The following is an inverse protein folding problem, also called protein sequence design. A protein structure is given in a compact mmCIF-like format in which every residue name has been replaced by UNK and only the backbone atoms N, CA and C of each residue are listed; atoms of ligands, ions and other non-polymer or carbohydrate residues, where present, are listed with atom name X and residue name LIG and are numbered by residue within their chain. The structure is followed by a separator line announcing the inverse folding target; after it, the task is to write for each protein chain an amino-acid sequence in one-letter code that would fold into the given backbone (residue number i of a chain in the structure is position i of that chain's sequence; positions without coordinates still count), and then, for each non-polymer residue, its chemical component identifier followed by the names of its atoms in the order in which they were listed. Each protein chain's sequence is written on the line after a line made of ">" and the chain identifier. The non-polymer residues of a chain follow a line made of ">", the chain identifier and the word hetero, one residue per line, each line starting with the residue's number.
data_IF_095105532595
#
_entry.id   IF_095105532595
#
_cell.length_a   1.000
_cell.length_b   1.000
_cell.length_c   1.000
_cell.angle_alpha   90.00
_cell.angle_beta   90.00
_cell.angle_gamma   90.00
#
_symmetry.space_group_name_H-M   'P 1'
#
loop_
_entity.id
_entity.type
_entity.pdbx_description
1 polymer ?
#
# COMPACT_ATOMS: atom_id res chain seq x y z
N UNK A 1 15.60 9.55 -17.55
CA UNK A 1 14.28 9.38 -17.14
C UNK A 1 14.10 8.25 -15.77
N UNK A 2 14.45 8.49 -14.54
CA UNK A 2 14.37 7.42 -13.67
C UNK A 2 13.17 6.72 -13.01
N UNK A 3 12.12 7.60 -13.45
CA UNK A 3 10.69 7.18 -12.76
C UNK A 3 9.60 6.20 -13.80
N UNK A 4 10.39 5.00 -14.09
CA UNK A 4 9.92 4.13 -14.94
C UNK A 4 8.90 3.05 -13.98
N UNK A 5 7.62 3.32 -14.06
CA UNK A 5 6.54 2.12 -13.42
C UNK A 5 7.40 0.79 -13.48
N UNK A 6 7.37 0.10 -12.49
CA UNK A 6 7.85 -1.79 -12.49
C UNK A 6 6.66 -2.25 -13.32
N UNK A 7 7.01 -2.71 -14.37
CA UNK A 7 5.64 -3.75 -15.36
C UNK A 7 5.74 -5.05 -15.06
N UNK A 8 7.08 -5.51 -14.90
CA UNK A 8 7.17 -7.03 -14.70
C UNK A 8 6.44 -7.62 -13.66
N UNK A 9 6.06 -9.21 -14.06
CA UNK A 9 5.24 -9.90 -13.35
C UNK A 9 5.93 -10.31 -11.77
N UNK A 10 5.39 -10.53 -11.06
CA UNK A 10 6.54 -11.01 -9.65
C UNK A 10 6.71 -12.70 -9.95
N UNK A 11 7.90 -12.88 -9.82
CA UNK A 11 8.31 -14.53 -9.76
C UNK A 11 7.54 -15.25 -9.39
N UNK A 12 6.81 -16.52 -10.28
CA UNK A 12 6.14 -18.07 -9.93
C UNK A 12 6.59 -18.17 -8.78
N UNK A 13 7.74 -18.55 -8.36
CA UNK A 13 7.95 -19.12 -7.08
C UNK A 13 8.27 -18.20 -5.54
N UNK A 14 8.27 -16.83 -5.47
CA UNK A 14 7.93 -15.77 -4.77
C UNK A 14 6.43 -16.01 -4.54
N UNK A 15 5.80 -16.15 -5.75
CA UNK A 15 4.25 -15.87 -5.52
C UNK A 15 3.63 -16.72 -4.96
N UNK A 16 3.97 -18.27 -5.37
CA UNK A 16 3.36 -19.42 -4.66
C UNK A 16 3.80 -19.56 -3.24
N UNK A 17 4.89 -18.83 -2.72
CA UNK A 17 5.11 -18.94 -1.41
C UNK A 17 3.97 -17.96 -0.41
N UNK A 18 3.66 -16.79 -1.14
CA UNK A 18 2.23 -15.91 -0.62
C UNK A 18 1.32 -16.69 -0.92
N UNK A 19 0.63 -17.21 -2.10
CA UNK A 19 -0.61 -17.41 -2.53
C UNK A 19 -0.55 -19.49 -0.99
N UNK A 20 0.67 -20.05 -1.15
CA UNK A 20 0.06 -20.79 -0.06
C UNK A 20 0.06 -20.04 1.40
N UNK A 21 0.28 -19.09 2.05
CA UNK A 21 0.02 -18.52 3.24
C UNK A 21 -1.66 -17.34 3.23
N UNK A 22 -2.36 -16.99 2.03
CA UNK A 22 -3.20 -16.44 2.01
C UNK A 22 -4.62 -17.16 1.94
N UNK A 23 -5.39 -16.55 2.37
CA UNK A 23 -7.18 -17.45 2.31
C UNK A 23 -7.34 -18.19 2.92
N UNK A 24 -6.70 -18.75 3.83
CA UNK A 24 -6.74 -19.99 4.49
C UNK A 24 -8.16 -19.98 5.63
N UNK A 25 -8.20 -18.41 6.07
CA UNK A 25 -9.18 -18.02 7.19
C UNK A 25 -9.81 -17.13 6.76
N UNK A 26 -11.00 -16.26 7.57
CA UNK A 26 -11.53 -15.34 6.94
C UNK A 26 -10.94 -13.88 7.03
N UNK A 27 -9.55 -14.11 8.01
CA UNK A 27 -9.13 -13.13 8.23
C UNK A 27 -7.39 -13.24 7.36
N UNK A 28 -6.48 -11.91 6.93
CA UNK A 28 -5.73 -12.11 6.73
C UNK A 28 -4.84 -11.20 6.71
N UNK A 29 -4.03 -11.53 6.43
CA UNK A 29 -2.37 -9.94 6.43
C UNK A 29 -1.57 -9.87 5.59
N UNK A 30 -1.50 -8.78 5.59
CA UNK A 30 -0.53 -8.01 4.22
C UNK A 30 0.61 -7.64 5.10
N UNK A 31 1.81 -7.64 4.28
CA UNK A 31 3.19 -6.94 4.76
C UNK A 31 3.65 -6.50 3.56
N UNK A 32 3.88 -5.06 3.16
CA UNK A 32 4.48 -4.66 2.14
C UNK A 32 6.08 -4.11 2.83
N UNK A 33 7.06 -4.05 2.22
CA UNK A 33 8.42 -3.33 2.22
C UNK A 33 8.46 -2.59 0.93
N UNK A 34 8.26 -0.72 0.79
CA UNK A 34 8.86 -0.18 -0.41
C UNK A 34 9.80 0.74 0.02
N UNK A 35 10.72 0.67 -0.95
CA UNK A 35 11.79 1.67 -1.04
C UNK A 35 11.58 2.83 -1.52
N UNK A 36 11.80 4.19 -0.43
CA UNK A 36 11.75 5.24 -0.62
C UNK A 36 12.48 6.38 -1.65
N UNK A 37 11.73 6.71 -2.73
CA UNK A 37 12.76 7.72 -3.10
C UNK A 37 13.80 8.54 -2.57
N UNK A 38 14.90 9.20 -3.21
CA UNK A 38 15.99 10.07 -2.44
C UNK A 38 14.99 11.15 -2.53
N UNK A 39 15.54 12.29 -1.81
CA UNK A 39 15.43 13.10 -1.84
C UNK A 39 14.40 14.34 -0.31
N UNK A 40 14.69 14.93 0.24
CA UNK A 40 14.06 15.33 1.08
C UNK A 40 12.58 16.43 0.78
N UNK A 41 12.18 16.69 -0.46
CA UNK A 41 11.00 17.12 -0.72
C UNK A 41 10.14 15.62 -0.99
N UNK A 42 10.71 14.47 -0.59
CA UNK A 42 9.90 13.14 -0.56
C UNK A 42 9.64 12.87 0.86
N UNK A 43 10.66 13.17 1.35
CA UNK A 43 10.20 12.78 2.92
C UNK A 43 9.30 14.22 3.68
N UNK A 44 9.53 14.90 3.18
CA UNK A 44 8.68 15.91 4.25
C UNK A 44 7.31 15.48 3.07
N UNK A 45 6.51 14.97 1.90
CA UNK A 45 5.98 15.11 1.52
C UNK A 45 5.11 14.00 1.73
N UNK A 46 6.05 12.88 2.48
CA UNK A 46 5.49 11.38 2.87
C UNK A 46 4.78 11.79 4.23
N UNK A 47 5.69 12.91 5.07
CA UNK A 47 5.26 13.04 6.39
C UNK A 47 4.08 13.60 6.32
N UNK A 48 3.85 14.57 5.59
CA UNK A 48 2.41 15.51 5.36
C UNK A 48 1.43 14.20 5.26
N UNK A 49 1.90 13.28 4.40
CA UNK A 49 0.76 12.48 3.92
C UNK A 49 -0.07 11.72 4.84
N UNK A 50 1.57 11.36 5.73
CA UNK A 50 0.66 10.35 7.47
C UNK A 50 0.06 11.70 7.67
N UNK A 51 0.26 12.39 8.42
CA UNK A 51 -0.52 13.70 8.94
C UNK A 51 -1.65 13.69 8.42
N UNK A 52 -2.42 14.18 7.06
CA UNK A 52 -3.51 14.12 6.48
C UNK A 52 -4.25 12.83 6.99
N UNK A 53 -3.60 11.73 6.29
CA UNK A 53 -4.21 10.34 6.79
C UNK A 53 -4.80 10.23 7.79
N UNK A 54 -3.86 10.67 9.47
CA UNK A 54 -3.84 10.38 10.81
C UNK A 54 -5.39 11.05 11.00
N UNK A 55 -5.33 12.67 10.78
CA UNK A 55 -6.34 13.63 10.71
C UNK A 55 -7.69 12.65 10.06
N UNK A 56 -7.45 12.20 8.98
CA UNK A 56 -9.22 12.23 8.07
C UNK A 56 -9.35 10.44 8.72
N UNK A 57 -8.69 9.55 9.04
CA UNK A 57 -8.88 8.86 10.13
C UNK A 57 -9.38 9.06 11.13
N UNK A 58 -9.33 10.38 11.77
CA UNK A 58 -9.92 10.25 13.48
C UNK A 58 -10.88 11.29 13.64
N UNK A 59 -10.84 12.21 12.21
CA UNK A 59 -11.90 13.86 12.42
C UNK A 59 -13.15 13.34 10.90
N UNK A 60 -12.43 12.27 10.02
CA UNK A 60 -13.78 12.41 8.62
C UNK A 60 -14.50 10.95 8.69
N UNK A 61 -13.79 10.14 9.18
CA UNK A 61 -14.27 8.46 9.11
C UNK A 61 -14.83 8.46 9.85
N UNK A 62 -15.87 7.17 9.50
CA UNK A 62 -16.68 6.61 10.77
C UNK A 62 -16.05 5.58 11.75
N UNK A 63 -16.11 5.94 13.12
CA UNK A 63 -15.27 4.72 13.90
C UNK A 63 -15.60 3.40 13.44
N UNK A 64 -14.63 2.62 13.18
CA UNK A 64 -14.44 1.24 12.19
C UNK A 64 -14.54 0.94 10.97
N UNK A 65 -14.76 2.47 10.39
CA UNK A 65 -14.32 2.51 8.78
C UNK A 65 -13.04 2.96 8.04
N UNK A 66 -12.49 2.88 7.54
CA UNK A 66 -11.52 3.71 6.38
C UNK A 66 -12.07 4.14 5.15
N UNK A 67 -12.30 5.40 5.11
CA UNK A 67 -13.47 5.92 3.91
C UNK A 67 -14.82 4.90 4.08
N UNK A 68 -15.23 4.12 3.18
CA UNK A 68 -16.31 3.67 2.88
C UNK A 68 -16.50 1.58 3.54
N UNK A 69 -14.78 1.20 3.35
CA UNK A 69 -14.18 0.52 3.69
C UNK A 69 -14.13 -0.10 5.54
N UNK A 70 -15.17 -1.50 5.63
CA UNK A 70 -15.29 -2.15 7.40
C UNK A 70 -14.71 -2.95 7.00
N UNK A 71 -13.67 -3.66 5.90
CA UNK A 71 -13.32 -5.22 5.98
C UNK A 71 -11.82 -5.19 6.82
N UNK A 72 -11.25 -3.85 6.85
CA UNK A 72 -9.77 -3.50 7.82
C UNK A 72 -9.71 -3.00 8.77
N UNK A 73 -8.99 -4.20 9.72
CA UNK A 73 -9.29 -4.02 11.23
C UNK A 73 -8.23 -3.93 11.59
N UNK A 74 -6.97 -3.29 10.74
CA UNK A 74 -5.75 -2.71 11.10
C UNK A 74 -5.06 -2.29 9.91
N UNK A 75 -4.12 -1.12 9.97
CA UNK A 75 -3.75 -0.55 8.93
C UNK A 75 -2.15 0.46 9.38
N UNK A 76 -1.14 0.39 9.12
CA UNK A 76 -0.05 0.92 9.43
C UNK A 76 0.72 0.89 8.73
N UNK A 77 1.48 2.52 8.27
CA UNK A 77 2.85 2.93 7.77
C UNK A 77 3.71 2.86 9.00
N UNK A 78 5.28 2.36 8.69
CA UNK A 78 6.26 2.95 9.54
C UNK A 78 7.35 3.22 8.07
N UNK A 79 8.57 4.19 8.37
CA UNK A 79 9.21 4.68 7.80
C UNK A 79 10.20 4.19 8.83
N UNK A 80 11.18 3.04 8.58
CA UNK A 80 12.71 2.90 9.14
C UNK A 80 13.30 3.81 9.71
N UNK A 81 13.62 4.58 10.99
CA UNK A 81 14.79 5.27 11.25
C UNK A 81 16.11 4.70 10.83
N UNK A 82 16.63 5.77 10.06
CA UNK A 82 18.22 5.51 9.86
C UNK A 82 18.33 4.73 8.13
N UNK A 83 17.07 4.49 7.83
CA UNK A 83 16.63 3.36 6.22
C UNK A 83 16.02 4.58 5.09
N UNK A 84 15.91 4.01 4.39
CA UNK A 84 14.80 4.49 3.08
C UNK A 84 13.73 3.04 2.84
N UNK A 85 13.82 2.15 3.56
CA UNK A 85 12.25 1.61 3.72
C UNK A 85 11.22 1.75 4.31
N UNK A 86 9.90 2.03 3.54
CA UNK A 86 8.74 2.14 3.90
C UNK A 86 7.86 0.33 4.06
N UNK A 87 7.72 0.38 5.53
CA UNK A 87 6.58 -0.86 5.65
C UNK A 87 5.48 0.00 5.93
N UNK A 88 4.59 -1.24 5.35
CA UNK A 88 3.32 -0.75 5.16
C UNK A 88 2.85 -2.85 5.63
N UNK A 89 1.85 -2.65 6.73
CA UNK A 89 1.10 -3.77 7.28
C UNK A 89 -0.66 -3.61 7.38
N UNK A 90 -1.07 -4.26 7.20
CA UNK A 90 -2.40 -4.23 6.93
C UNK A 90 -3.31 -5.93 7.45
N UNK A 91 -4.27 -6.00 8.57
CA UNK A 91 -5.16 -7.00 8.76
C UNK A 91 -6.27 -7.18 7.90
N UNK A 92 -6.83 -7.47 7.28
CA UNK A 92 -8.10 -7.70 6.64
C UNK A 92 -8.92 -8.73 6.73
N UNK A 93 -10.17 -8.54 6.48
CA UNK A 93 -11.12 -9.80 6.14
C UNK A 93 -11.39 -10.08 4.41
N UNK A 94 -11.55 -11.24 3.82
CA UNK A 94 -11.79 -11.40 2.78
C UNK A 94 -10.65 -11.61 1.87
N UNK A 95 -10.55 -11.64 0.47
CA UNK A 95 -9.24 -12.65 0.05
C UNK A 95 -8.12 -11.04 -0.41
N UNK A 96 -7.27 -10.88 -0.60
CA UNK A 96 -6.56 -9.77 -1.20
C UNK A 96 -6.89 -9.38 -2.46
N UNK A 97 -7.35 -9.68 -3.44
CA UNK A 97 -8.22 -9.11 -4.35
C UNK A 97 -9.29 -8.64 -4.10
N UNK A 98 -9.90 -8.45 -3.26
CA UNK A 98 -11.02 -7.83 -2.65
C UNK A 98 -10.73 -6.81 -1.80
N UNK A 99 -9.40 -6.97 -1.03
CA UNK A 99 -9.20 -6.34 -0.53
C UNK A 99 -8.18 -5.03 -0.84
N UNK A 100 -7.78 -5.18 -2.17
CA UNK A 100 -7.03 -4.26 -2.90
C UNK A 100 -7.97 -3.40 -3.80
N UNK A 101 -8.86 -4.25 -4.30
CA UNK A 101 -10.47 -3.42 -4.98
C UNK A 101 -10.87 -2.11 -4.40
N UNK A 102 -11.25 -2.71 -3.36
CA UNK A 102 -11.33 -1.45 -1.86
C UNK A 102 -10.30 -0.70 -1.91
N UNK A 103 -9.38 -0.63 -1.37
CA UNK A 103 -8.06 0.47 -1.58
C UNK A 103 -8.61 1.18 -3.10
N UNK A 104 -8.24 0.70 -4.38
CA UNK A 104 -8.47 1.25 -5.24
C UNK A 104 -9.24 2.50 -5.69
N UNK A 105 -10.59 1.93 -5.19
CA UNK A 105 -11.74 2.40 -5.32
C UNK A 105 -12.41 3.27 -3.95
N UNK A 106 -11.97 3.06 -3.02
CA UNK A 106 -12.21 4.02 -1.93
C UNK A 106 -11.30 4.43 -1.23
N UNK A 107 -9.81 4.45 -1.28
CA UNK A 107 -8.83 4.77 -0.42
C UNK A 107 -7.36 5.04 -1.56
N UNK A 108 -7.55 5.21 -2.99
CA UNK A 108 -6.89 5.46 -3.32
C UNK A 108 -5.89 7.25 -3.83
N UNK A 109 -6.70 8.09 -3.09
CA UNK A 109 -5.91 9.48 -2.97
C UNK A 109 -4.65 9.45 -2.05
N UNK A 110 -5.39 8.58 -0.65
CA UNK A 110 -4.31 8.30 0.57
C UNK A 110 -3.14 7.08 0.25
N UNK A 111 -3.70 6.33 -0.40
CA UNK A 111 -2.28 5.49 -1.17
C UNK A 111 -1.36 6.17 -1.56
N UNK A 112 -2.09 6.92 -2.59
CA UNK A 112 -0.85 8.22 -3.75
C UNK A 112 0.06 8.65 -3.17
N UNK A 113 -0.90 9.29 -2.12
CA UNK A 113 -0.04 10.04 -1.38
C UNK A 113 1.04 9.42 -0.54
N UNK A 114 1.46 8.30 -0.17
CA UNK A 114 2.43 8.12 0.21
C UNK A 114 3.14 7.07 -0.43
N UNK A 115 2.75 5.80 -1.50
CA UNK A 115 3.79 5.74 -2.18
C UNK A 115 3.77 6.67 -3.55
N UNK A 116 3.39 7.08 -3.77
CA UNK A 116 4.01 8.05 -4.85
C UNK A 116 5.09 8.58 -4.57
N UNK A 117 5.26 8.29 -3.17
CA UNK A 117 7.13 8.73 -2.72
C UNK A 117 8.01 7.47 -3.00
N UNK A 118 7.73 6.54 -3.53
CA UNK A 118 8.88 5.34 -3.62
C UNK A 118 8.90 4.76 -5.05
N UNK A 119 9.74 3.76 -4.85
CA UNK A 119 10.28 3.48 -6.49
C UNK A 119 9.29 2.73 -7.25
N UNK A 120 9.27 2.61 -8.17
CA UNK A 120 8.63 1.87 -9.01
C UNK A 120 6.87 1.93 -9.45
N UNK A 121 6.66 3.21 -8.50
CA UNK A 121 4.82 2.75 -8.01
C UNK A 121 4.44 3.92 -9.38
N UNK A 122 2.96 2.98 -9.86
CA UNK A 122 2.53 4.00 -11.00
C UNK A 122 2.93 5.49 -10.98
N UNK A 123 2.72 5.88 -11.95
CA UNK A 123 2.96 7.98 -12.35
C UNK A 123 1.89 8.45 -11.74
N UNK A 124 1.72 8.96 -10.98
CA UNK A 124 1.15 10.09 -10.21
C UNK A 124 0.90 11.43 -10.77
N UNK A 125 -0.45 12.46 -11.14
CA UNK A 125 0.05 13.51 -11.31
C UNK A 125 -0.77 14.09 -9.46
N UNK A 126 0.51 15.25 -9.37
CA UNK A 126 -0.44 16.16 -8.20
C UNK A 126 -0.04 15.07 -6.62
N UNK A 127 1.33 14.08 -6.92
CA UNK A 127 0.91 13.32 -5.39
C UNK A 127 -0.29 12.58 -5.07
N UNK A 128 -1.18 12.74 -5.49
CA UNK A 128 -3.00 12.56 -5.40
C UNK A 128 -3.47 11.99 -6.56
N UNK A 129 -3.31 11.97 -7.94
CA UNK A 129 -4.30 11.88 -9.02
C UNK A 129 -3.17 10.61 -9.48
N UNK A 130 -4.14 9.83 -10.39
CA UNK A 130 -3.67 8.81 -11.21
C UNK A 130 -3.27 7.87 -10.35
N UNK A 131 -2.40 7.33 -9.97
CA UNK A 131 -1.09 6.34 -9.38
C UNK A 131 -2.55 4.94 -9.08
N UNK A 132 -3.20 5.13 -7.97
CA UNK A 132 -3.78 4.12 -7.73
C UNK A 132 -4.89 3.80 -8.25
N UNK A 133 -5.48 4.61 -9.13
CA UNK A 133 -6.29 4.72 -10.13
C UNK A 133 -6.18 3.56 -11.26
N UNK A 134 -4.89 3.42 -11.45
CA UNK A 134 -4.30 2.38 -12.71
C UNK A 134 -4.32 0.92 -11.89
N UNK A 135 -5.46 0.44 -11.47
CA UNK A 135 -5.51 -0.82 -10.36
C UNK A 135 -4.72 -2.00 -11.12
N UNK A 136 -4.95 -2.22 -12.66
CA UNK A 136 -3.61 -3.29 -12.82
C UNK A 136 -1.93 -3.35 -12.44
N UNK A 137 -1.58 -1.98 -12.72
CA UNK A 137 -0.47 -1.65 -12.66
C UNK A 137 -0.32 -1.18 -10.56
N UNK A 138 -1.28 -0.88 -10.04
CA UNK A 138 -0.64 -1.11 -9.02
C UNK A 138 -0.70 -2.22 -8.26
N UNK A 139 -1.84 -3.22 -8.46
CA UNK A 139 -2.08 -4.75 -8.35
C UNK A 139 -0.64 -5.10 -8.04
N UNK A 140 0.30 -5.11 -9.69
CA UNK A 140 0.94 -5.98 -9.74
C UNK A 140 2.27 -5.24 -8.59
N UNK A 141 2.79 -3.77 -9.09
CA UNK A 141 3.22 -2.78 -8.13
C UNK A 141 3.14 -3.54 -6.66
N UNK A 142 2.07 -3.76 -6.18
CA UNK A 142 1.81 -4.22 -4.40
C UNK A 142 2.22 -5.46 -4.24
N UNK A 143 2.08 -6.48 -5.15
CA UNK A 143 2.13 -7.74 -5.51
C UNK A 143 3.90 -7.89 -5.22
N UNK A 144 4.47 -7.59 -6.01
CA UNK A 144 6.07 -7.41 -5.57
C UNK A 144 6.71 -6.74 -4.68
N UNK A 145 5.66 -5.95 -3.34
CA UNK A 145 6.97 -5.00 -2.43
C UNK A 145 5.79 -6.36 -1.40
N UNK A 146 4.87 -6.97 -1.49
CA UNK A 146 4.26 -7.72 -0.84
C UNK A 146 5.58 -8.81 0.10
N UNK A 147 5.90 -9.05 1.11
CA UNK A 147 6.87 -10.26 1.60
C UNK A 147 6.33 -11.09 2.51
N UNK A 148 5.85 -12.47 2.38
CA UNK A 148 5.43 -13.22 3.21
C UNK A 148 5.91 -13.67 4.62
N UNK A 149 4.69 -13.65 5.38
CA UNK A 149 4.87 -13.51 6.92
C UNK A 149 4.88 -15.03 7.30
N UNK A 150 5.41 -15.50 8.33
CA UNK A 150 5.88 -16.72 8.69
C UNK A 150 4.90 -17.26 9.32
N UNK A 151 3.95 -16.58 10.67
CA UNK A 151 3.01 -16.97 10.88
C UNK A 151 1.64 -15.49 11.02
N UNK A 152 0.61 -15.99 11.38
CA UNK A 152 -0.55 -15.07 11.67
C UNK A 152 -1.47 -15.55 12.49
#
# INVERSE_FOLDING_TARGET
>A
DKDQPASTPVEIGALEKILAHEDHTAQNNLTAISTMKAGILRRLALRLSFYLISISAQKVFRPGFLATINTIHFARWVLLPGTNRLMFFSNYGGSWESYLEDFIAKASAGLTGVWSNTDGYPRTRWLFLDGARDGDRFKRWARRQQVPTLFW
#
